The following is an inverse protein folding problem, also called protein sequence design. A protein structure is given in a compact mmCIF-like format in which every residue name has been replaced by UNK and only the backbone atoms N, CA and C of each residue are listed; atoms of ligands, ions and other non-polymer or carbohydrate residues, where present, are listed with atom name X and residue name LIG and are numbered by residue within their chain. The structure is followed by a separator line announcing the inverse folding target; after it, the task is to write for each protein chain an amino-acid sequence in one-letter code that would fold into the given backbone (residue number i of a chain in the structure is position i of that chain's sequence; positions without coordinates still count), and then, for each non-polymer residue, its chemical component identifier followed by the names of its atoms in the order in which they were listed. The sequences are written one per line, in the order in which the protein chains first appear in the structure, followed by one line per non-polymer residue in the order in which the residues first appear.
data_IF_771281173433
#
_entry.id   IF_771281173433
#
_cell.length_a   1.000
_cell.length_b   1.000
_cell.length_c   1.000
_cell.angle_alpha   90.00
_cell.angle_beta   90.00
_cell.angle_gamma   90.00
#
_symmetry.space_group_name_H-M   'P 1'
#
loop_
_entity.id
_entity.type
_entity.pdbx_description
1 polymer ?
#
# COMPACT_ATOMS: atom_id res chain seq x y z
N UNK A 1 -13.73 -3.68 6.38
CA UNK A 1 -13.43 -3.66 4.81
C UNK A 1 -15.28 -4.08 4.83
N UNK A 2 -15.87 -3.07 4.51
CA UNK A 2 -17.61 -3.09 3.80
C UNK A 2 -16.92 -2.52 2.13
N UNK A 3 -16.42 -4.02 1.87
CA UNK A 3 -16.51 -4.16 0.51
C UNK A 3 -17.93 -4.16 0.30
N UNK A 4 -18.39 -2.93 -0.28
CA UNK A 4 -20.04 -2.79 -1.45
C UNK A 4 -19.66 -3.57 -2.33
N UNK A 5 -20.09 -4.94 -2.04
CA UNK A 5 -20.56 -6.17 -3.01
C UNK A 5 -21.74 -5.96 -3.77
N UNK A 6 -22.12 -4.75 -4.57
CA UNK A 6 -22.83 -4.83 -5.38
C UNK A 6 -22.43 -5.24 -6.60
N UNK A 7 -22.19 -5.85 -7.49
CA UNK A 7 -22.14 -6.39 -8.82
C UNK A 7 -21.06 -7.19 -8.84
N UNK A 8 -22.02 -8.38 -9.80
CA UNK A 8 -20.84 -9.75 -9.95
C UNK A 8 -20.17 -9.31 -11.10
N UNK A 9 -19.31 -8.24 -11.33
CA UNK A 9 -18.55 -7.84 -12.53
C UNK A 9 -17.59 -8.85 -12.44
N UNK A 10 -16.89 -9.27 -13.18
CA UNK A 10 -15.18 -9.79 -13.36
C UNK A 10 -14.31 -8.67 -13.17
N UNK A 11 -14.23 -8.56 -12.04
CA UNK A 11 -13.31 -7.42 -11.56
C UNK A 11 -11.45 -7.66 -12.60
N UNK A 12 -11.73 -7.60 -13.63
CA UNK A 12 -10.74 -6.82 -14.26
C UNK A 12 -9.96 -5.10 -14.31
N UNK A 13 -11.09 -4.95 -13.87
CA UNK A 13 -10.43 -3.12 -13.49
C UNK A 13 -10.07 -3.26 -12.36
N UNK A 14 -9.13 -2.39 -12.40
CA UNK A 14 -8.45 -1.73 -10.94
C UNK A 14 -9.11 -0.57 -9.61
N UNK A 15 -10.12 -0.34 -10.97
CA UNK A 15 -10.98 0.87 -9.98
C UNK A 15 -12.29 -0.17 -9.48
N UNK A 16 -12.09 -1.31 -9.54
CA UNK A 16 -13.23 -1.40 -8.41
C UNK A 16 -12.41 -1.81 -7.03
N UNK A 17 -11.01 -1.89 -6.79
CA UNK A 17 -10.50 -1.72 -5.38
C UNK A 17 -9.82 -0.24 -5.22
N UNK A 18 -10.27 -0.27 -3.95
CA UNK A 18 -10.26 1.06 -3.61
C UNK A 18 -9.85 0.98 -1.37
N UNK A 19 -8.77 2.27 -1.50
CA UNK A 19 -8.16 2.44 -0.09
C UNK A 19 -9.01 3.39 0.22
N UNK A 20 -9.86 3.84 0.88
CA UNK A 20 -10.28 5.02 1.89
C UNK A 20 -11.34 5.63 0.70
N UNK A 21 -11.75 4.82 -0.61
CA UNK A 21 -12.36 5.58 -1.52
C UNK A 21 -11.54 6.04 -2.65
N UNK A 22 -9.96 6.02 -2.76
CA UNK A 22 -8.92 6.26 -3.98
C UNK A 22 -8.66 5.16 -4.52
N UNK A 23 -8.86 5.18 -5.83
CA UNK A 23 -8.04 4.05 -6.55
C UNK A 23 -6.70 4.73 -7.26
N UNK A 24 -5.84 3.65 -7.85
CA UNK A 24 -4.99 4.00 -8.80
C UNK A 24 -5.38 4.33 -10.56
N UNK A 25 -4.97 5.21 -10.79
CA UNK A 25 -5.77 5.67 -11.72
C UNK A 25 -6.30 6.77 -11.55
N UNK A 26 -6.97 7.31 -10.48
CA UNK A 26 -8.01 8.34 -9.65
C UNK A 26 -6.48 9.56 -10.05
N UNK A 27 -7.52 11.01 -10.14
CA UNK A 27 -7.09 12.02 -10.09
C UNK A 27 -7.01 12.13 -8.61
N UNK A 28 -5.83 12.91 -8.14
CA UNK A 28 -5.89 12.81 -6.40
C UNK A 28 -6.20 13.90 -6.43
N UNK A 29 -6.74 14.98 -7.19
CA UNK A 29 -7.65 16.24 -6.89
C UNK A 29 -8.61 16.42 -7.07
N UNK A 30 -9.54 14.82 -7.66
CA UNK A 30 -10.84 14.79 -6.89
C UNK A 30 -11.11 14.02 -6.19
N UNK A 31 -10.59 14.11 -4.77
CA UNK A 31 -10.16 13.28 -3.56
C UNK A 31 -9.62 14.67 -2.58
N UNK A 32 -8.68 15.73 -2.83
CA UNK A 32 -8.25 16.41 -1.87
C UNK A 32 -7.68 18.02 -2.64
N UNK A 33 -7.49 18.94 -1.81
CA UNK A 33 -7.43 20.44 -2.35
C UNK A 33 -6.11 20.54 -2.61
N UNK A 34 -5.61 21.29 -3.85
CA UNK A 34 -4.54 21.62 -3.97
C UNK A 34 -3.72 21.90 -2.59
N UNK A 35 -4.36 22.81 -1.19
CA UNK A 35 -3.96 23.42 -0.17
C UNK A 35 -3.72 22.13 0.55
N UNK A 36 -4.62 21.18 0.90
CA UNK A 36 -3.73 19.81 1.16
C UNK A 36 -3.02 18.47 0.59
N UNK A 37 -2.73 18.69 -0.63
CA UNK A 37 -1.86 18.38 -1.35
C UNK A 37 -0.72 18.66 -0.93
N UNK A 38 -0.36 20.52 -0.93
CA UNK A 38 0.68 20.87 -1.04
C UNK A 38 1.59 20.87 0.42
N UNK A 39 0.48 20.76 1.61
CA UNK A 39 0.47 20.77 2.66
C UNK A 39 1.23 18.95 3.44
N UNK A 40 1.14 18.34 2.36
CA UNK A 40 1.26 16.79 2.71
C UNK A 40 2.42 16.21 3.12
N UNK A 41 2.83 15.73 4.12
CA UNK A 41 4.15 15.32 3.92
C UNK A 41 4.99 14.28 2.81
N UNK A 42 5.82 15.35 1.97
CA UNK A 42 6.17 14.83 0.97
C UNK A 42 7.61 13.95 1.13
N UNK A 43 7.35 12.65 0.71
CA UNK A 43 8.33 11.49 0.86
C UNK A 43 9.08 11.97 -0.95
N UNK A 44 10.48 11.63 -1.38
CA UNK A 44 11.21 11.32 -2.77
C UNK A 44 11.95 10.82 -2.42
N UNK A 45 12.33 10.22 -3.94
CA UNK A 45 13.48 9.46 -4.30
C UNK A 45 14.29 9.70 -4.32
N UNK A 46 15.51 9.62 -3.54
CA UNK A 46 16.89 10.12 -3.54
C UNK A 46 17.34 10.07 -5.20
N UNK A 47 16.80 8.91 -5.71
CA UNK A 47 18.10 8.48 -7.21
C UNK A 47 17.27 8.91 -8.52
N UNK A 48 15.82 9.22 -8.01
CA UNK A 48 15.02 9.35 -9.15
C UNK A 48 14.34 10.64 -8.51
N UNK A 49 13.85 11.26 -9.89
CA UNK A 49 12.41 12.06 -9.68
C UNK A 49 11.34 11.58 -10.44
N UNK A 50 11.20 10.37 -10.85
CA UNK A 50 10.32 9.92 -11.43
C UNK A 50 8.76 9.59 -10.81
N UNK A 51 9.28 9.78 -9.86
CA UNK A 51 7.67 9.48 -8.43
C UNK A 51 8.13 10.06 -7.54
N UNK A 52 6.99 10.21 -6.76
CA UNK A 52 7.20 11.33 -5.39
C UNK A 52 6.27 10.70 -4.68
N UNK A 53 5.88 10.42 -3.57
CA UNK A 53 5.46 9.77 -2.15
C UNK A 53 4.30 11.14 -1.79
N UNK A 54 2.88 11.39 -1.04
CA UNK A 54 2.21 12.36 -0.14
C UNK A 54 2.05 11.20 0.59
N UNK A 55 2.13 11.72 2.35
CA UNK A 55 1.42 10.98 3.36
C UNK A 55 0.43 12.00 3.93
N UNK A 56 -0.34 11.56 4.17
CA UNK A 56 -1.72 12.11 4.70
C UNK A 56 -2.10 11.32 6.31
N UNK A 57 -2.16 12.22 7.19
CA UNK A 57 -2.73 11.64 8.65
C UNK A 57 -3.64 12.37 8.86
N UNK A 58 -4.91 11.62 8.47
CA UNK A 58 -6.43 12.15 8.75
C UNK A 58 -7.03 11.28 9.45
N UNK A 59 -7.64 11.85 11.00
CA UNK A 59 -8.35 11.21 11.96
C UNK A 59 -9.29 10.41 11.38
N UNK A 60 -9.91 10.67 10.50
CA UNK A 60 -11.04 10.45 9.59
C UNK A 60 -11.82 9.23 8.92
N UNK A 61 -10.19 8.78 8.59
CA UNK A 61 -10.37 7.51 7.98
C UNK A 61 -11.01 6.63 8.77
N UNK A 62 -12.11 5.94 8.66
CA UNK A 62 -12.83 4.97 9.09
C UNK A 62 -11.54 3.54 9.69
N UNK A 63 -10.73 3.21 8.35
CA UNK A 63 -10.14 1.60 8.22
C UNK A 63 -8.59 1.67 8.49
N UNK A 64 -8.28 3.05 7.72
CA UNK A 64 -6.45 3.14 7.72
C UNK A 64 -6.15 4.55 8.58
N UNK A 65 -5.49 4.39 9.52
CA UNK A 65 -5.06 5.46 10.23
C UNK A 65 -3.61 6.50 9.45
N UNK A 66 -3.03 5.63 8.67
CA UNK A 66 -2.46 6.42 7.25
C UNK A 66 -2.22 6.40 6.21
N UNK A 67 -2.44 6.89 5.32
CA UNK A 67 -2.61 6.65 3.81
C UNK A 67 -0.91 7.15 3.32
N UNK A 68 -0.59 6.11 2.28
CA UNK A 68 0.49 7.13 1.26
C UNK A 68 0.00 6.99 -0.06
N UNK A 69 0.16 8.03 -0.56
CA UNK A 69 0.08 8.07 -2.30
C UNK A 69 1.08 8.56 -2.77
N UNK A 70 0.93 7.34 -3.99
CA UNK A 70 2.61 7.90 -4.83
C UNK A 70 2.32 8.31 -6.29
N UNK A 71 2.59 9.54 -6.73
CA UNK A 71 2.66 10.21 -7.95
C UNK A 71 3.72 10.09 -8.94
N UNK A 72 3.36 10.22 -10.36
CA UNK A 72 4.48 10.76 -11.12
C UNK A 72 4.60 12.27 -10.56
N UNK A 73 6.07 12.69 -11.28
CA UNK A 73 6.55 14.15 -10.57
C UNK A 73 6.23 14.81 -12.09
N UNK A 74 4.84 14.49 -12.54
CA UNK A 74 4.18 15.62 -13.31
C UNK A 74 3.19 16.22 -12.83
N UNK A 75 2.16 17.32 -13.69
CA UNK A 75 1.28 18.25 -12.93
C UNK A 75 0.18 17.08 -13.25
N UNK A 76 -0.25 16.09 -13.46
CA UNK A 76 -1.37 15.47 -13.67
C UNK A 76 -2.35 15.00 -12.82
N UNK A 77 -1.30 14.63 -11.58
CA UNK A 77 -1.94 14.20 -10.34
C UNK A 77 -2.76 12.90 -9.91
N UNK A 78 -1.90 12.02 -11.50
CA UNK A 78 -2.68 10.37 -11.51
C UNK A 78 -1.89 9.82 -10.27
N UNK A 79 -3.00 9.04 -9.35
CA UNK A 79 -2.46 8.10 -8.41
C UNK A 79 -1.72 6.77 -9.04
N UNK A 80 -0.66 6.56 -9.04
CA UNK A 80 0.44 5.23 -9.60
C UNK A 80 0.36 3.98 -8.36
N UNK A 81 0.26 4.81 -7.05
CA UNK A 81 0.26 3.58 -5.70
C UNK A 81 -0.33 4.55 -4.95
N UNK A 82 -1.31 3.81 -3.91
CA UNK A 82 -1.84 3.85 -2.47
C UNK A 82 -1.86 2.62 -1.44
N UNK A 83 -1.30 3.12 -0.68
CA UNK A 83 -1.23 2.52 0.42
C UNK A 83 -1.92 2.73 1.78
N UNK A 84 -2.50 1.55 2.48
CA UNK A 84 -3.32 2.02 3.61
C UNK A 84 -2.38 0.90 4.96
N UNK A 85 -2.24 1.92 5.88
CA UNK A 85 -1.27 1.22 7.21
C UNK A 85 -2.20 1.33 8.01
N UNK A 86 -2.32 0.01 8.89
CA UNK A 86 -2.48 0.02 10.68
C UNK A 86 -2.01 -0.12 11.36
N UNK A 87 -1.60 0.48 12.68
CA UNK A 87 -0.65 -0.11 13.90
C UNK A 87 -0.97 -1.11 14.66
N UNK A 88 -0.66 -1.69 15.44
CA UNK A 88 -0.70 -2.62 15.95
C UNK A 88 0.34 -2.60 17.66
N UNK A 89 0.07 -2.59 18.77
CA UNK A 89 0.68 -3.14 19.94
C UNK A 89 1.34 -4.35 20.24
N UNK A 90 1.03 -5.36 19.42
CA UNK A 90 1.25 -6.98 19.21
C UNK A 90 0.79 -7.13 17.65
N UNK A 91 1.96 -7.47 17.13
CA UNK A 91 1.76 -8.10 16.00
C UNK A 91 0.89 -9.32 15.48
N UNK A 92 0.68 -10.37 16.64
CA UNK A 92 -0.26 -11.27 16.43
C UNK A 92 -1.88 -10.57 16.06
N UNK A 93 -2.04 -9.77 15.97
CA UNK A 93 -3.79 -9.40 15.58
C UNK A 93 -3.06 -8.45 14.21
N UNK A 94 -2.27 -8.57 13.84
CA UNK A 94 -2.14 -8.28 12.38
C UNK A 94 -2.35 -9.65 11.89
N UNK A 95 -1.76 -10.63 11.98
CA UNK A 95 -1.43 -12.02 11.49
C UNK A 95 -3.44 -12.28 10.73
N UNK A 96 -4.39 -12.32 11.82
CA UNK A 96 -6.12 -12.22 11.48
C UNK A 96 -6.07 -11.69 9.84
N UNK A 97 -6.62 -9.85 10.45
CA UNK A 97 -6.80 -9.00 9.42
C UNK A 97 -5.89 -9.30 8.32
N UNK A 98 -4.57 -9.78 8.04
CA UNK A 98 -4.10 -10.19 6.73
C UNK A 98 -4.75 -11.12 6.00
N UNK A 99 -5.34 -12.31 6.86
CA UNK A 99 -5.29 -13.29 6.65
C UNK A 99 -6.88 -13.58 5.91
N UNK A 100 -7.88 -12.27 6.10
CA UNK A 100 -9.15 -11.58 5.93
C UNK A 100 -9.04 -11.13 4.82
N UNK A 101 -8.65 -10.22 4.84
CA UNK A 101 -7.97 -9.22 3.33
C UNK A 101 -7.55 -10.28 2.19
N UNK A 102 -6.66 -10.88 2.51
CA UNK A 102 -6.00 -12.12 1.66
C UNK A 102 -7.25 -12.86 0.82
N UNK A 103 -8.24 -13.50 2.10
CA UNK A 103 -9.40 -14.32 1.53
C UNK A 103 -10.04 -13.52 0.53
N UNK A 104 -10.78 -12.11 1.32
CA UNK A 104 -11.36 -11.66 0.10
C UNK A 104 -10.95 -11.13 -1.39
N UNK A 105 -9.14 -10.61 -1.57
CA UNK A 105 -8.71 -10.52 -2.50
C UNK A 105 -8.81 -11.90 -3.67
N UNK A 106 -8.46 -13.12 -2.60
CA UNK A 106 -8.61 -14.08 -3.59
C UNK A 106 -9.92 -14.25 -4.22
N UNK A 107 -10.84 -13.75 -3.91
CA UNK A 107 -12.36 -14.31 -4.09
C UNK A 107 -13.05 -13.10 -5.22
N UNK A 108 -12.43 -11.95 -5.05
CA UNK A 108 -12.34 -10.73 -5.75
C UNK A 108 -11.42 -11.19 -7.57
N UNK A 109 -10.14 -11.52 -7.16
CA UNK A 109 -8.87 -11.77 -8.38
C UNK A 109 -8.70 -13.42 -8.48
N UNK A 110 -9.60 -14.00 -8.73
CA UNK A 110 -9.53 -15.54 -8.87
C UNK A 110 -8.57 -15.87 -10.10
N UNK A 111 -7.88 -14.86 -10.88
CA UNK A 111 -6.81 -15.32 -11.80
C UNK A 111 -5.73 -14.88 -11.43
N UNK A 112 -5.48 -13.83 -10.76
CA UNK A 112 -4.45 -13.23 -10.11
C UNK A 112 -3.34 -14.16 -9.89
N UNK A 113 -2.04 -14.29 -10.53
CA UNK A 113 -1.01 -14.75 -9.51
C UNK A 113 -0.55 -14.27 -8.73
N UNK A 114 -0.87 -15.72 -7.69
CA UNK A 114 -0.45 -15.50 -6.11
C UNK A 114 0.56 -15.60 -5.66
N UNK A 115 1.52 -15.08 -4.80
CA UNK A 115 2.56 -15.40 -3.92
C UNK A 115 2.16 -15.33 -2.83
N UNK A 116 3.09 -15.83 -1.52
CA UNK A 116 2.71 -15.88 -0.26
C UNK A 116 4.57 -16.17 0.35
N UNK A 117 5.08 -15.35 1.56
CA UNK A 117 5.77 -15.96 2.38
C UNK A 117 6.33 -15.07 3.46
N UNK A 118 7.10 -15.59 4.01
CA UNK A 118 8.13 -14.90 5.21
C UNK A 118 9.48 -14.58 4.74
N UNK A 119 9.84 -13.03 4.78
CA UNK A 119 11.10 -12.51 4.86
C UNK A 119 11.82 -11.65 5.72
N UNK A 120 12.77 -11.16 5.93
CA UNK A 120 13.26 -10.86 6.92
C UNK A 120 13.83 -9.26 6.18
N UNK A 121 13.69 -8.39 7.62
CA UNK A 121 13.81 -6.94 6.78
C UNK A 121 15.24 -6.56 6.15
N UNK A 122 15.72 -6.15 5.48
CA UNK A 122 16.88 -6.42 4.88
C UNK A 122 17.94 -5.59 5.67
N UNK A 123 17.47 -4.41 6.39
CA UNK A 123 18.66 -3.43 7.37
C UNK A 123 18.10 -4.03 8.68
N UNK A 124 17.34 -4.80 8.80
CA UNK A 124 17.15 -5.50 10.68
C UNK A 124 16.65 -7.09 10.14
N UNK A 125 17.52 -7.72 10.70
CA UNK A 125 17.02 -8.75 10.01
C UNK A 125 16.21 -9.67 11.49
N UNK A 126 16.36 -8.91 12.29
CA UNK A 126 15.37 -9.93 13.96
C UNK A 126 13.62 -9.22 13.12
N UNK A 127 13.97 -8.34 12.89
CA UNK A 127 12.43 -7.96 11.94
C UNK A 127 11.88 -8.77 10.83
N UNK A 128 10.74 -8.86 10.88
CA UNK A 128 9.90 -9.40 9.60
C UNK A 128 8.93 -9.36 9.07
N UNK A 129 8.76 -9.60 7.86
CA UNK A 129 7.52 -9.42 6.70
C UNK A 129 6.64 -10.44 6.42
N UNK A 130 5.79 -10.59 6.85
CA UNK A 130 4.73 -11.76 6.21
C UNK A 130 4.14 -10.90 5.29
N UNK A 131 4.40 -11.37 4.03
CA UNK A 131 3.51 -11.09 2.61
C UNK A 131 2.71 -11.82 2.16
N UNK A 132 1.82 -10.86 1.19
CA UNK A 132 1.06 -11.64 0.05
C UNK A 132 0.94 -10.71 -0.76
N UNK A 133 1.34 -11.48 -1.84
CA UNK A 133 1.22 -10.56 -3.37
C UNK A 133 0.40 -11.22 -4.47
N UNK A 134 -0.21 -10.22 -4.88
CA UNK A 134 -1.40 -10.50 -5.78
C UNK A 134 -0.73 -9.90 -7.53
N UNK A 135 -0.80 -10.58 -8.08
CA UNK A 135 0.02 -9.89 -9.68
C UNK A 135 -1.06 -9.91 -10.90
N UNK A 136 -1.64 -8.82 -11.25
CA UNK A 136 -2.51 -8.82 -12.55
C UNK A 136 -2.42 -8.38 -13.45
N UNK A 137 -2.83 -8.03 -14.47
CA UNK A 137 -1.89 -7.51 -16.02
C UNK A 137 -1.45 -6.42 -15.71
N UNK A 138 -2.09 -5.59 -15.13
CA UNK A 138 -1.78 -4.20 -14.88
C UNK A 138 -0.80 -3.31 -13.79
N UNK A 139 -1.52 -3.99 -12.35
CA UNK A 139 -1.37 -3.86 -11.58
C UNK A 139 -0.64 -4.88 -10.41
N UNK A 140 -0.30 -4.61 -9.10
CA UNK A 140 -0.08 -5.34 -7.92
C UNK A 140 -0.69 -5.08 -7.01
N UNK A 141 -1.23 -5.46 -6.43
CA UNK A 141 -1.43 -5.93 -4.78
C UNK A 141 -0.91 -6.78 -4.11
N UNK A 142 0.02 -5.67 -2.85
CA UNK A 142 0.28 -6.38 -1.46
C UNK A 142 -0.38 -6.15 -0.29
N UNK A 143 -0.41 -7.18 0.53
CA UNK A 143 -0.85 -7.29 2.04
C UNK A 143 0.00 -7.52 2.97
N UNK A 144 0.54 -7.10 4.40
CA UNK A 144 1.50 -7.28 4.21
C UNK A 144 1.90 -7.02 5.86
N UNK A 145 2.28 -7.76 7.35
CA UNK A 145 2.17 -7.59 8.38
C UNK A 145 3.82 -7.68 8.43
N UNK A 146 4.09 -6.43 9.34
CA UNK A 146 5.95 -6.22 9.83
C UNK A 146 5.93 -6.46 11.19
N UNK A 147 6.62 -7.31 11.18
CA UNK A 147 7.37 -7.56 13.44
C UNK A 147 8.40 -6.90 12.86
N UNK A 148 8.38 -5.89 13.84
CA UNK A 148 9.58 -5.00 14.18
C UNK A 148 10.66 -5.61 15.62
N UNK A 149 11.79 -5.81 14.71
CA UNK A 149 12.78 -6.01 16.39
C UNK A 149 12.66 -5.34 17.08
N UNK A 150 12.79 -5.55 18.71
CA UNK A 150 12.70 -4.62 19.88
C UNK A 150 13.73 -3.34 19.30
N UNK A 151 14.89 -3.64 18.79
CA UNK A 151 15.74 -2.39 18.47
C UNK A 151 14.55 -1.41 17.74
N UNK A 152 14.42 -1.75 16.43
CA UNK A 152 13.56 -0.95 16.18
C UNK A 152 12.24 -0.43 16.10
N UNK A 153 11.42 -0.90 17.39
CA UNK A 153 10.57 -0.26 17.99
C UNK A 153 11.28 0.67 19.48
N UNK A 154 12.30 0.43 19.73
CA UNK A 154 13.16 1.51 20.53
C UNK A 154 13.00 2.41 19.89
N UNK A 155 13.45 2.82 18.52
CA UNK A 155 13.61 4.10 17.54
C UNK A 155 12.49 4.47 17.17
N UNK A 156 11.21 4.15 17.45
CA UNK A 156 9.87 5.09 16.91
C UNK A 156 9.49 3.84 16.23
N UNK A 157 9.80 2.43 15.31
CA UNK A 157 8.68 1.60 14.61
C UNK A 157 7.61 0.92 15.52
N UNK A 158 6.86 0.47 14.78
CA UNK A 158 5.48 -0.37 15.25
C UNK A 158 5.19 -1.43 14.20
N UNK A 159 4.91 -2.13 15.14
CA UNK A 159 3.94 -3.29 14.25
C UNK A 159 2.80 -2.44 13.59
N UNK A 160 2.73 -3.37 12.11
CA UNK A 160 1.49 -2.70 11.43
C UNK A 160 1.30 -3.69 10.32
N UNK A 161 0.24 -3.60 9.89
CA UNK A 161 -0.45 -3.84 8.38
C UNK A 161 -0.46 -3.43 7.62
N UNK A 162 0.22 -3.07 6.04
CA UNK A 162 -0.03 -2.50 4.82
C UNK A 162 -0.84 -3.26 3.88
N UNK A 163 -1.50 -2.94 2.87
CA UNK A 163 -2.35 -3.12 2.39
C UNK A 163 -2.08 -1.63 1.08
N UNK A 164 -1.47 -2.10 -0.31
CA UNK A 164 -0.70 -1.62 -1.02
C UNK A 164 -1.41 -2.06 -2.46
N UNK A 165 -1.39 -0.82 -3.13
CA UNK A 165 -2.11 -0.88 -4.73
C UNK A 165 -1.28 -0.18 -5.46
N UNK A 166 -0.19 -0.95 -6.44
CA UNK A 166 0.56 -0.60 -7.48
C UNK A 166 0.36 -0.30 -8.44
N UNK A 167 0.07 0.66 -9.31
CA UNK A 167 0.68 0.26 -11.41
C UNK A 167 2.14 -0.44 -11.27
N UNK A 168 1.72 -1.61 -12.25
CA UNK A 168 3.00 -2.53 -12.39
C UNK A 168 4.47 -1.54 -12.34
N UNK A 169 4.22 -0.25 -13.35
CA UNK A 169 5.29 0.47 -13.98
C UNK A 169 5.80 1.28 -12.05
N UNK A 170 4.98 1.54 -11.50
CA UNK A 170 6.02 1.58 -9.87
C UNK A 170 5.94 0.76 -8.96
N UNK A 171 5.74 -0.25 -9.12
CA UNK A 171 6.03 -1.50 -8.65
C UNK A 171 7.43 -2.05 -9.22
N UNK A 172 7.76 -1.76 -10.11
CA UNK A 172 9.12 -2.00 -11.19
C UNK A 172 10.47 -0.55 -10.86
N UNK A 173 9.91 0.04 -10.80
CA UNK A 173 10.48 1.48 -10.07
C UNK A 173 10.43 1.07 -8.85
N UNK A 174 10.20 0.76 -7.72
CA UNK A 174 10.43 0.36 -6.25
C UNK A 174 11.56 -0.59 -5.93
N UNK A 175 11.19 -1.83 -7.38
CA UNK A 175 12.17 -2.72 -7.11
C UNK A 175 13.61 -2.48 -7.48
N UNK A 176 13.82 -1.75 -8.10
CA UNK A 176 14.98 -1.24 -9.15
C UNK A 176 15.84 -0.45 -8.49
N UNK A 177 15.04 0.38 -7.66
CA UNK A 177 15.19 1.79 -7.03
C UNK A 177 16.14 1.01 -5.55
N UNK A 178 15.86 -0.02 -5.10
CA UNK A 178 16.39 -0.61 -3.75
C UNK A 178 17.62 -1.29 -4.49
N UNK A 179 18.30 -1.68 -5.51
CA UNK A 179 19.09 -2.21 -5.66
C UNK A 179 20.45 -1.48 -6.60
N UNK A 180 20.37 0.10 -6.79
CA UNK A 180 20.81 0.70 -6.89
C UNK A 180 21.35 1.63 -5.56
N UNK A 181 22.54 0.71 -4.85
CA UNK A 181 22.82 1.20 -3.18
C UNK A 181 24.55 1.51 -3.95
#
# INVERSE_FOLDING_TARGET
LILNLQSWIKADDIRDFEIEGISVGDNLLDHFTIDEINNAYKNTYPKSKKFYGLQFDLNTYEMYKHIQIHLENDSNYIVSSILGGEFFDDINKCYPKQQIIVKDLKNTFPNAKFYSGKNFYPDDPESTITISEFYLSNFEVLVYCTDWSKKAESTGSTDNLRVEISTIEFSDFIRTSKFIS
#
